data_IF_410135706270
#
_entry.id   IF_410135706270
#
_cell.length_a   1.000
_cell.length_b   1.000
_cell.length_c   1.000
_cell.angle_alpha   90.00
_cell.angle_beta   90.00
_cell.angle_gamma   90.00
#
_symmetry.space_group_name_H-M   'P 1'
#
loop_
_entity.id
_entity.type
_entity.pdbx_description
1 polymer ?
#
# COMPACT_ATOMS: atom_id res chain seq x y z
N UNK A 1 32.99 -8.53 16.53
CA UNK A 1 32.42 -8.70 15.18
C UNK A 1 31.15 -8.33 14.95
N UNK A 2 30.93 -6.76 14.75
CA UNK A 2 30.14 -5.73 14.95
C UNK A 2 28.64 -6.25 13.90
N UNK A 3 27.40 -6.83 13.55
CA UNK A 3 27.01 -7.05 13.07
C UNK A 3 25.64 -5.82 12.80
N UNK A 4 26.54 -4.69 13.01
CA UNK A 4 25.37 -3.22 12.86
C UNK A 4 25.99 -2.45 11.68
N UNK A 5 25.89 -2.25 11.13
CA UNK A 5 25.16 -1.51 9.92
C UNK A 5 23.89 -2.06 9.56
N UNK A 6 22.72 -1.97 10.81
CA UNK A 6 21.65 -2.41 10.49
C UNK A 6 20.68 -1.41 9.45
N UNK A 7 20.98 -1.32 8.46
CA UNK A 7 20.16 -1.01 7.43
C UNK A 7 19.10 0.48 7.28
N UNK A 8 19.81 1.69 7.47
CA UNK A 8 18.66 2.56 7.23
C UNK A 8 17.13 1.76 6.37
N UNK A 9 16.11 1.33 7.14
CA UNK A 9 15.38 1.03 6.45
C UNK A 9 14.84 2.28 5.55
N UNK A 10 14.84 1.84 4.42
CA UNK A 10 13.84 2.73 3.04
C UNK A 10 12.64 2.46 3.30
N UNK A 11 12.26 3.21 4.27
CA UNK A 11 10.36 3.62 4.15
C UNK A 11 9.72 3.24 2.90
N UNK A 12 10.06 3.87 1.76
CA UNK A 12 9.83 3.85 0.80
C UNK A 12 10.00 2.77 0.21
N UNK A 13 10.89 1.92 0.30
CA UNK A 13 11.40 0.47 -0.62
C UNK A 13 10.22 -0.60 0.17
N UNK A 14 10.03 0.15 1.80
CA UNK A 14 9.08 -1.28 2.40
C UNK A 14 7.90 -0.98 1.97
N UNK A 15 6.92 0.16 1.26
CA UNK A 15 6.48 0.62 1.01
C UNK A 15 6.15 0.38 -0.27
N UNK A 16 6.84 0.00 -0.87
CA UNK A 16 6.69 -0.35 -2.33
C UNK A 16 6.45 -2.29 -2.39
N UNK A 17 7.11 -2.35 -1.67
CA UNK A 17 7.05 -4.14 -1.17
C UNK A 17 6.03 -4.25 -0.85
N UNK A 18 5.55 -3.69 0.18
CA UNK A 18 4.19 -3.64 0.53
C UNK A 18 3.06 -3.79 -0.07
N UNK A 19 3.18 -2.52 -1.10
CA UNK A 19 2.03 -2.22 -2.15
C UNK A 19 2.75 -3.46 -3.02
N UNK A 20 3.50 -4.20 -3.56
CA UNK A 20 3.40 -5.22 -4.40
C UNK A 20 2.65 -6.20 -3.66
N UNK A 21 3.28 -6.28 -2.36
CA UNK A 21 1.95 -7.94 -1.89
C UNK A 21 0.57 -7.37 -1.83
N UNK A 22 0.18 -5.93 -1.62
CA UNK A 22 -1.22 -5.77 -1.95
C UNK A 22 -1.68 -5.71 -2.93
N UNK A 23 -1.07 -5.56 -4.04
CA UNK A 23 -1.16 -5.75 -5.67
C UNK A 23 -1.49 -7.40 -5.85
N UNK A 24 -0.12 -8.35 -5.37
CA UNK A 24 -0.81 -9.60 -5.62
C UNK A 24 -1.31 -10.13 -5.23
N UNK A 25 -2.25 -9.68 -3.65
CA UNK A 25 -3.42 -10.14 -3.16
C UNK A 25 -4.49 -9.77 -3.70
N UNK A 26 -4.59 -8.34 -4.02
CA UNK A 26 -5.64 -8.33 -5.22
C UNK A 26 -5.91 -9.38 -6.65
N UNK A 27 -4.96 -9.18 -7.31
CA UNK A 27 -5.06 -10.30 -8.61
C UNK A 27 -5.09 -11.56 -7.74
N UNK A 28 -4.89 -12.63 -6.94
CA UNK A 28 -5.05 -13.47 -6.40
C UNK A 28 -6.40 -13.66 -6.17
N UNK A 29 -7.42 -12.62 -5.23
CA UNK A 29 -8.56 -12.73 -5.42
C UNK A 29 -9.47 -12.78 -6.09
N UNK A 30 -9.46 -11.64 -6.96
CA UNK A 30 -10.00 -10.99 -8.36
C UNK A 30 -9.97 -12.09 -9.54
N UNK A 31 -8.76 -12.99 -9.89
CA UNK A 31 -8.31 -13.58 -11.12
C UNK A 31 -9.56 -14.53 -11.78
N UNK A 32 -10.45 -15.19 -10.77
CA UNK A 32 -10.94 -16.24 -11.32
C UNK A 32 -12.34 -15.05 -11.79
N UNK A 33 -12.81 -13.92 -11.41
CA UNK A 33 -13.88 -13.14 -11.96
C UNK A 33 -13.19 -12.38 -12.85
N UNK A 34 -12.27 -11.48 -12.74
CA UNK A 34 -11.93 -10.43 -13.38
C UNK A 34 -10.91 -11.16 -15.05
N UNK A 35 -10.34 -12.37 -14.43
CA UNK A 35 -9.39 -13.01 -15.35
C UNK A 35 -7.94 -12.78 -15.56
N UNK A 36 -7.34 -13.34 -15.71
CA UNK A 36 -5.59 -13.55 -16.02
C UNK A 36 -4.89 -12.23 -15.83
N UNK A 37 -5.95 -11.15 -16.47
CA UNK A 37 -5.16 -9.85 -16.99
C UNK A 37 -4.67 -9.10 -15.60
N UNK A 38 -5.70 -9.08 -14.68
CA UNK A 38 -5.70 -8.43 -13.08
C UNK A 38 -3.80 -8.64 -12.61
N UNK A 39 -3.18 -9.85 -13.59
CA UNK A 39 -1.93 -10.45 -13.22
C UNK A 39 -0.60 -8.78 -13.60
N UNK A 40 -1.29 -8.33 -14.85
CA UNK A 40 -0.31 -6.79 -15.30
C UNK A 40 -0.84 -5.67 -14.47
N UNK A 41 -1.64 -5.75 -13.27
CA UNK A 41 -1.94 -4.87 -12.36
C UNK A 41 -1.30 -4.99 -11.25
N UNK A 42 -0.96 -6.15 -11.15
CA UNK A 42 -0.52 -6.27 -9.64
C UNK A 42 1.19 -5.74 -9.44
N UNK A 43 1.79 -5.09 -10.79
CA UNK A 43 3.05 -4.62 -10.18
C UNK A 43 2.81 -3.06 -9.74
N UNK A 44 1.91 -2.67 -10.72
CA UNK A 44 1.01 -0.90 -10.24
C UNK A 44 1.06 -1.02 -8.64
N UNK A 45 0.78 -1.95 -7.66
CA UNK A 45 0.84 -1.83 -6.42
C UNK A 45 1.88 -1.38 -5.49
N UNK A 46 3.01 -1.71 -6.38
CA UNK A 46 4.26 -0.87 -6.13
C UNK A 46 4.12 0.99 -5.59
N UNK A 47 3.50 1.56 -6.94
CA UNK A 47 3.50 2.84 -7.06
C UNK A 47 2.26 3.33 -6.45
N UNK A 48 1.32 2.62 -5.92
CA UNK A 48 -0.10 2.71 -5.06
C UNK A 48 0.73 2.82 -3.81
N UNK A 49 1.49 1.56 -3.20
CA UNK A 49 1.75 1.54 -1.62
C UNK A 49 2.87 2.60 -1.62
N UNK A 50 3.51 3.39 -2.58
CA UNK A 50 4.55 4.23 -2.48
C UNK A 50 3.38 5.91 -1.94
N UNK A 51 2.72 6.11 -2.89
CA UNK A 51 1.59 6.95 -2.79
C UNK A 51 1.09 6.88 -1.47
N UNK A 52 0.64 5.69 -0.83
CA UNK A 52 -0.37 5.90 0.12
C UNK A 52 0.71 5.84 1.18
N UNK A 53 1.89 5.63 1.15
CA UNK A 53 3.04 5.96 2.35
C UNK A 53 2.88 7.75 1.93
N UNK A 54 3.26 8.45 1.31
CA UNK A 54 3.35 9.57 1.25
C UNK A 54 1.97 10.64 1.49
N UNK A 55 1.29 10.29 1.20
CA UNK A 55 -0.68 10.59 1.58
C UNK A 55 -0.24 10.13 2.61
N UNK A 56 0.28 9.19 3.58
CA UNK A 56 -0.21 9.10 5.05
C UNK A 56 0.90 9.25 6.33
N UNK A 57 2.11 10.24 5.55
CA UNK A 57 3.25 10.84 6.40
C UNK A 57 2.93 11.80 7.53
N UNK A 58 1.98 12.60 7.19
CA UNK A 58 1.29 13.34 8.10
C UNK A 58 1.11 12.98 9.54
N UNK A 59 0.18 11.46 9.13
CA UNK A 59 -0.73 11.55 9.98
C UNK A 59 0.02 10.16 11.12
N UNK A 60 1.22 9.64 10.76
CA UNK A 60 2.41 8.93 11.95
C UNK A 60 2.52 9.97 12.98
N UNK A 61 2.19 11.73 13.06
CA UNK A 61 2.60 12.41 14.12
C UNK A 61 1.60 12.71 14.92
N UNK A 62 0.28 12.21 14.02
CA UNK A 62 -1.22 12.59 15.27
C UNK A 62 -1.19 11.51 15.94
N UNK A 63 -2.43 11.44 16.14
CA UNK A 63 -3.33 10.60 17.49
C UNK A 63 -3.30 9.14 16.78
N UNK A 64 -3.43 8.43 17.67
CA UNK A 64 -4.01 6.81 17.05
C UNK A 64 -5.46 7.16 15.96
N UNK A 65 -6.44 7.80 17.12
CA UNK A 65 -7.44 7.55 16.11
C UNK A 65 -7.56 8.68 14.76
N UNK A 66 -6.49 9.77 14.72
CA UNK A 66 -6.42 10.36 13.08
C UNK A 66 -6.01 9.01 12.19
N UNK A 67 -4.75 8.81 12.62
CA UNK A 67 -4.40 7.16 12.30
C UNK A 67 -5.23 6.17 11.54
N UNK A 68 -6.44 5.86 12.75
CA UNK A 68 -7.39 4.85 12.13
C UNK A 68 -8.21 5.06 10.90
N UNK A 69 -8.52 6.74 10.91
CA UNK A 69 -9.41 7.51 10.11
C UNK A 69 -8.80 7.63 8.81
N UNK A 70 -7.81 7.60 8.80
CA UNK A 70 -6.53 7.84 7.68
C UNK A 70 -6.81 6.68 6.87
N UNK A 71 -6.41 5.29 7.90
CA UNK A 71 -6.17 4.31 7.41
C UNK A 71 -7.45 3.86 6.55
N UNK A 72 -8.41 4.08 7.09
CA UNK A 72 -10.00 3.61 6.69
C UNK A 72 -9.86 4.05 4.92
N UNK A 73 -9.62 5.38 4.76
CA UNK A 73 -9.41 6.63 3.54
C UNK A 73 -8.69 5.89 2.40
N UNK A 74 -7.67 5.61 3.14
CA UNK A 74 -6.08 5.06 2.35
C UNK A 74 -6.56 3.83 1.79
N UNK A 75 -7.13 2.82 2.55
CA UNK A 75 -7.03 1.57 2.30
C UNK A 75 -8.65 1.54 0.73
N UNK A 76 -9.59 2.50 0.89
CA UNK A 76 -10.52 2.72 0.09
C UNK A 76 -9.61 3.48 -1.10
N UNK A 77 -8.70 4.15 -0.98
CA UNK A 77 -8.31 5.17 -2.27
C UNK A 77 -7.49 4.08 -3.28
N UNK A 78 -6.49 2.93 -1.94
CA UNK A 78 -5.88 2.20 -2.72
C UNK A 78 -6.37 0.85 -3.44
N UNK A 79 -7.76 0.52 -3.06
CA UNK A 79 -8.63 -0.63 -3.70
C UNK A 79 -8.89 0.00 -4.67
N UNK A 80 -9.61 1.34 -4.66
CA UNK A 80 -10.09 1.99 -5.56
C UNK A 80 -8.72 2.22 -7.12
N UNK A 81 -7.89 2.54 -6.85
CA UNK A 81 -7.06 2.61 -7.35
C UNK A 81 -6.32 1.39 -8.22
N UNK A 82 -6.27 0.43 -7.40
CA UNK A 82 -6.27 -1.10 -7.87
C UNK A 82 -6.79 -0.96 -8.93
N UNK A 83 -8.75 -1.34 -8.84
CA UNK A 83 -9.55 -1.14 -9.60
C UNK A 83 -9.20 -0.28 -10.44
N UNK A 84 -8.84 0.58 -10.61
CA UNK A 84 -8.43 1.72 -11.95
C UNK A 84 -7.99 1.00 -12.81
N UNK A 85 -6.96 0.18 -12.00
CA UNK A 85 -5.56 0.18 -12.90
C UNK A 85 -5.67 -1.08 -13.82
N UNK A 86 -6.77 -2.09 -13.13
CA UNK A 86 -7.09 -3.43 -13.99
C UNK A 86 -8.45 -2.97 -14.90
N UNK A 87 -8.92 -1.80 -14.36
CA UNK A 87 -9.66 -1.21 -16.17
C UNK A 87 -8.77 -1.31 -16.77
N UNK A 88 -7.90 -0.21 -16.86
CA UNK A 88 -7.33 0.15 -18.04
C UNK A 88 -6.00 -1.22 -18.87
N UNK A 89 -5.85 -2.31 -17.84
CA UNK A 89 -5.51 -3.68 -18.57
C UNK A 89 -6.14 -3.91 -18.96
N UNK A 90 -7.66 -3.97 -18.53
CA UNK A 90 -8.68 -4.81 -19.23
C UNK A 90 -8.81 -4.12 -20.95
N UNK A 91 -8.68 -2.83 -20.48
CA UNK A 91 -9.20 -1.93 -21.97
C UNK A 91 -7.68 -2.55 -23.34
N UNK A 92 -6.79 -2.76 -22.40
CA UNK A 92 -6.09 -3.00 -23.81
C UNK A 92 -6.08 -4.25 -24.42
N UNK A 93 -7.63 -5.16 -23.89
CA UNK A 93 -8.01 -6.23 -24.83
C UNK A 93 -8.63 -5.70 -26.07
N UNK A 94 -8.68 -6.08 -27.01
CA UNK A 94 -9.16 -5.56 -28.22
C UNK A 94 -11.03 -6.85 -28.35
N UNK A 95 -11.65 -5.65 -27.57
CA UNK A 95 -13.24 -6.14 -27.28
C UNK A 95 -13.95 -5.00 -28.37
N UNK A 96 -14.39 -5.01 -29.49
CA UNK A 96 -15.00 -3.69 -30.02
C UNK A 96 -16.20 -3.98 -29.66
N UNK A 97 -16.82 -2.10 -29.72
CA UNK A 97 -17.53 -1.30 -29.37
C UNK A 97 -17.96 -1.64 -27.34
N UNK A 98 -16.62 -1.47 -26.91
CA UNK A 98 -16.57 -1.35 -25.78
C UNK A 98 -16.29 0.28 -25.25
N UNK A 99 -17.25 1.18 -24.53
CA UNK A 99 -17.09 1.90 -23.89
C UNK A 99 -15.57 2.22 -22.83
N UNK A 100 -14.82 3.00 -23.00
CA UNK A 100 -13.16 2.36 -22.34
C UNK A 100 -12.88 3.32 -20.99
N UNK A 101 -14.17 4.47 -20.71
CA UNK A 101 -14.26 5.21 -19.49
C UNK A 101 -15.19 4.23 -18.56
N UNK A 102 -16.23 3.46 -19.22
CA UNK A 102 -17.06 3.44 -18.82
C UNK A 102 -16.63 1.85 -17.91
N UNK A 103 -15.52 0.92 -18.71
CA UNK A 103 -15.10 -0.35 -18.41
C UNK A 103 -13.80 0.09 -17.16
N UNK A 104 -13.21 1.24 -17.12
CA UNK A 104 -12.61 2.21 -15.58
C UNK A 104 -13.02 2.03 -14.54
N UNK A 105 -14.15 2.32 -14.61
CA UNK A 105 -15.21 2.55 -13.98
C UNK A 105 -15.96 1.97 -13.10
N UNK A 106 -16.24 0.34 -13.95
CA UNK A 106 -16.70 -0.19 -13.73
C UNK A 106 -15.92 -1.31 -12.91
N UNK A 107 -14.12 -1.25 -13.44
CA UNK A 107 -13.94 -2.41 -13.26
C UNK A 107 -13.08 -1.46 -11.60
N UNK A 108 -13.50 0.06 -11.44
CA UNK A 108 -13.04 0.83 -10.02
C UNK A 108 -14.02 0.26 -9.11
N UNK A 109 -15.25 0.49 -9.27
CA UNK A 109 -16.63 0.22 -8.21
C UNK A 109 -17.03 -1.06 -7.90
N UNK A 110 -16.13 -2.13 -8.80
CA UNK A 110 -16.30 -3.28 -8.52
C UNK A 110 -15.53 -4.23 -7.47
N UNK A 111 -14.36 -3.74 -7.15
CA UNK A 111 -13.07 -3.77 -6.31
C UNK A 111 -13.53 -3.07 -5.35
N UNK A 112 -14.30 -1.64 -4.86
CA UNK A 112 -14.64 -1.03 -4.28
C UNK A 112 -15.86 -1.59 -3.51
N UNK A 113 -16.89 -1.89 -4.27
CA UNK A 113 -17.83 -2.91 -4.12
C UNK A 113 -17.63 -4.04 -2.93
N UNK A 114 -16.64 -4.90 -3.48
CA UNK A 114 -16.36 -6.08 -3.01
C UNK A 114 -15.39 -5.83 -1.52
N UNK A 115 -14.65 -4.83 -1.64
CA UNK A 115 -13.98 -4.54 -0.18
C UNK A 115 -15.09 -3.49 0.39
N UNK A 116 -16.40 -2.88 0.46
CA UNK A 116 -17.49 -2.54 1.13
C UNK A 116 -18.52 -3.38 1.52
N UNK A 117 -18.68 -4.61 0.84
CA UNK A 117 -20.12 -5.35 0.88
C UNK A 117 -19.63 -7.13 1.63
N UNK A 118 -18.50 -7.17 1.16
CA UNK A 118 -18.14 -8.66 1.44
C UNK A 118 -17.45 -8.55 2.97
N UNK A 119 -17.82 -8.81 3.78
CA UNK A 119 -17.02 -9.07 5.37
C UNK A 119 -16.18 -9.56 5.34
N UNK A 120 -15.45 -10.75 4.75
CA UNK A 120 -13.85 -11.12 4.63
C UNK A 120 -13.21 -10.13 4.28
N UNK A 121 -13.63 -9.16 3.34
CA UNK A 121 -13.06 -8.37 2.87
C UNK A 121 -12.22 -7.26 3.87
N UNK A 122 -12.95 -7.17 4.77
CA UNK A 122 -13.26 -6.21 5.86
C UNK A 122 -11.52 -5.97 7.01
N UNK A 123 -10.82 -7.35 6.56
CA UNK A 123 -9.75 -7.65 7.30
C UNK A 123 -8.87 -6.98 6.72
N UNK A 124 -9.21 -6.18 5.74
CA UNK A 124 -8.37 -5.65 4.53
C UNK A 124 -7.81 -4.33 5.21
N UNK A 125 -8.66 -3.60 6.68
CA UNK A 125 -8.71 -2.87 6.86
C UNK A 125 -8.01 -2.78 8.59
N UNK A 126 -8.19 -3.97 8.65
CA UNK A 126 -7.35 -4.33 10.17
C UNK A 126 -5.58 -4.77 9.28
N UNK A 127 -5.43 -5.39 8.66
CA UNK A 127 -4.04 -5.59 8.21
C UNK A 127 -3.86 -4.32 7.53
N UNK A 128 -4.26 -3.14 7.11
CA UNK A 128 -3.64 -1.93 6.28
C UNK A 128 -3.18 -1.19 7.78
N UNK A 129 -4.29 -1.32 9.32
CA UNK A 129 -3.95 -0.65 10.44
C UNK A 129 -2.29 -0.94 10.67
N UNK A 130 -2.62 -2.61 10.83
CA UNK A 130 -1.39 -3.32 11.43
C UNK A 130 -0.14 -2.54 10.72
N UNK A 131 0.14 -2.50 9.38
CA UNK A 131 0.96 -1.98 8.48
C UNK A 131 1.55 -0.79 8.44
N UNK A 132 0.37 -0.03 8.74
CA UNK A 132 0.63 1.75 9.24
C UNK A 132 0.93 1.94 10.62
N UNK A 133 0.53 0.81 11.66
CA UNK A 133 0.94 1.22 12.56
C UNK A 133 3.02 0.84 13.00
N UNK A 134 3.24 -0.16 11.64
CA UNK A 134 4.36 -0.92 11.41
C UNK A 134 5.32 0.34 10.85
N UNK A 135 4.93 0.83 9.87
CA UNK A 135 5.93 1.95 9.73
C UNK A 135 5.59 3.42 10.04
N UNK A 136 4.67 3.75 11.06
CA UNK A 136 4.63 4.98 12.38
C UNK A 136 6.23 4.74 12.97
N UNK A 137 5.84 3.35 13.69
CA UNK A 137 6.89 2.83 14.52
C UNK A 137 8.16 2.77 14.08
N UNK A 138 8.55 2.48 12.96
CA UNK A 138 10.04 2.34 11.58
C UNK A 138 10.21 4.28 11.93
N UNK A 139 9.04 4.69 11.56
CA UNK A 139 9.58 5.98 10.80
C UNK A 139 9.82 6.95 12.42
N UNK A 140 9.27 6.39 13.69
CA UNK A 140 10.11 7.46 14.91
C UNK A 140 10.92 6.83 15.46
N UNK A 141 11.35 5.69 14.69
CA UNK A 141 12.97 4.90 15.25
C UNK A 141 13.90 5.62 14.29
N UNK A 142 14.04 5.66 13.31
CA UNK A 142 14.84 6.30 12.44
C UNK A 142 15.66 7.88 13.46
N UNK A 143 14.87 8.46 14.02
CA UNK A 143 15.91 9.92 14.29
C UNK A 143 16.52 9.23 15.58
N UNK A 144 15.77 8.38 16.18
CA UNK A 144 16.61 7.75 17.82
C UNK A 144 17.93 7.35 17.28
N UNK A 145 18.14 6.32 16.27
CA UNK A 145 19.30 5.89 15.85
C UNK A 145 20.37 6.38 15.45
N UNK A 146 19.92 7.63 14.73
CA UNK A 146 21.14 8.56 14.19
C UNK A 146 21.61 9.27 15.38
N UNK A 147 20.99 9.85 16.14
CA UNK A 147 21.15 10.38 17.06
C UNK A 147 22.35 9.63 18.57
N UNK A 148 21.80 8.29 18.77
CA UNK A 148 22.97 7.69 19.58
C UNK A 148 24.14 6.94 18.69
N UNK A 149 24.19 7.47 17.36
CA UNK A 149 25.68 6.81 17.16
C UNK A 149 26.37 8.15 16.94
N UNK A 150 26.03 9.23 16.81
CA UNK A 150 26.77 10.12 17.05
C UNK A 150 27.26 10.71 18.18
N UNK A 151 26.89 10.27 19.38
CA UNK A 151 26.91 10.27 21.14
C UNK A 151 27.93 9.10 21.33
N UNK A 152 28.83 8.47 20.65
CA UNK A 152 29.85 7.40 21.22
C UNK A 152 31.28 8.40 21.43
N UNK A 153 31.34 8.19 22.91
CA UNK A 153 32.53 8.99 23.22
C UNK A 153 33.60 8.87 22.55
N UNK A 154 33.89 9.64 22.40
CA UNK A 154 35.73 9.74 21.72
C UNK A 154 36.18 9.55 23.33
N UNK A 155 37.02 8.39 22.96
CA UNK A 155 37.93 7.23 23.53
C UNK A 155 39.01 8.09 23.51
N UNK A 156 39.53 9.03 24.58
CA UNK A 156 40.89 9.78 24.65
C UNK A 156 41.64 8.56 25.41
N UNK A 157 42.93 8.45 24.06
CA UNK A 157 43.99 7.54 24.56
C UNK A 157 44.81 8.33 25.16
#
# INVERSE_FOLDING_TARGET
MSFAPLMKIDTTLLAGLSGLIWGLMGACFSQKVAGAHVWFAAPLGIPIGIAVLRGSRWTYEKTRWVLFSAVIIRTIMAVALFGLCVGLVDLMRDIPNRNGFAVMIQSMLTYLFGLLSMPPFWAFFLLSFANHALLRFLINQTPKISEKSNHAPAVHQ
#
